data_IF_093847228115
#
_entry.id   IF_093847228115
#
_cell.length_a   1.000
_cell.length_b   1.000
_cell.length_c   1.000
_cell.angle_alpha   90.00
_cell.angle_beta   90.00
_cell.angle_gamma   90.00
#
_symmetry.space_group_name_H-M   'P 1'
#
loop_
_entity.id
_entity.type
_entity.pdbx_description
1 polymer ?
#
# COMPACT_ATOMS: atom_id res chain seq x y z
N UNK A 1 -11.87 12.00 -15.41
CA UNK A 1 -11.33 10.53 -14.90
C UNK A 1 -12.39 9.70 -16.07
N UNK A 2 -11.52 8.96 -16.91
CA UNK A 2 -12.15 8.04 -17.81
C UNK A 2 -12.70 7.27 -17.25
N UNK A 3 -13.89 6.42 -18.11
CA UNK A 3 -14.31 5.15 -17.13
C UNK A 3 -14.05 3.74 -17.51
N UNK A 4 -12.86 3.83 -18.02
CA UNK A 4 -11.83 2.86 -18.11
C UNK A 4 -11.23 2.33 -17.02
N UNK A 5 -10.44 3.48 -16.56
CA UNK A 5 -9.95 3.50 -15.08
C UNK A 5 -10.69 3.49 -13.87
N UNK A 6 -12.03 3.53 -13.66
CA UNK A 6 -13.14 3.26 -12.60
C UNK A 6 -13.28 1.66 -12.98
N UNK A 7 -13.53 1.46 -14.35
CA UNK A 7 -13.72 -0.24 -14.14
C UNK A 7 -12.38 -1.10 -13.95
N UNK A 8 -11.29 -0.45 -13.84
CA UNK A 8 -10.08 -1.04 -13.68
C UNK A 8 -9.78 -0.78 -12.18
N UNK A 9 -10.12 0.29 -11.20
CA UNK A 9 -10.28 0.24 -9.84
C UNK A 9 -10.77 -0.53 -9.45
N UNK A 10 -12.24 -0.78 -9.81
CA UNK A 10 -13.20 -1.55 -9.55
C UNK A 10 -13.49 -3.31 -9.29
N UNK A 11 -12.52 -3.45 -10.76
CA UNK A 11 -11.97 -4.56 -10.25
C UNK A 11 -10.59 -5.23 -9.51
N UNK A 12 -9.95 -4.44 -9.14
CA UNK A 12 -8.58 -4.51 -8.25
C UNK A 12 -9.23 -4.22 -7.25
N UNK A 13 -10.22 -3.31 -6.53
CA UNK A 13 -10.69 -3.44 -5.38
C UNK A 13 -11.60 -4.65 -5.08
N UNK A 14 -12.47 -5.26 -6.08
CA UNK A 14 -12.59 -6.57 -5.81
C UNK A 14 -11.53 -7.70 -5.65
N UNK A 15 -10.80 -7.92 -6.44
CA UNK A 15 -9.73 -9.01 -6.03
C UNK A 15 -9.02 -8.89 -4.93
N UNK A 16 -9.02 -7.34 -4.39
CA UNK A 16 -8.09 -7.65 -3.38
C UNK A 16 -9.14 -7.72 -2.12
N UNK A 17 -10.97 -7.81 -2.35
CA UNK A 17 -11.74 -8.01 -1.24
C UNK A 17 -11.81 -9.34 -1.05
N UNK A 18 -11.84 -10.10 -2.11
CA UNK A 18 -11.64 -11.61 -1.82
C UNK A 18 -10.79 -12.31 -1.93
N UNK A 19 -9.41 -12.03 -1.91
CA UNK A 19 -8.30 -12.39 -1.29
C UNK A 19 -8.41 -11.99 0.08
N UNK A 20 -8.43 -10.71 0.36
CA UNK A 20 -8.48 -10.89 2.04
C UNK A 20 -9.68 -11.50 3.05
N UNK A 21 -11.33 -11.66 2.38
CA UNK A 21 -11.89 -12.53 2.68
C UNK A 21 -11.64 -13.69 3.03
N UNK A 22 -10.53 -14.25 2.42
CA UNK A 22 -10.13 -15.47 2.16
C UNK A 22 -9.15 -15.33 3.98
N UNK A 23 -8.26 -14.70 3.82
CA UNK A 23 -7.32 -14.57 4.77
C UNK A 23 -7.84 -14.17 6.36
N UNK A 24 -8.61 -13.10 6.23
CA UNK A 24 -9.03 -12.59 7.65
C UNK A 24 -10.70 -12.75 8.00
N UNK A 25 -11.49 -12.95 7.09
CA UNK A 25 -13.06 -13.10 7.08
C UNK A 25 -13.52 -11.78 6.65
N UNK A 26 -14.92 -12.00 6.21
CA UNK A 26 -15.56 -11.05 5.15
C UNK A 26 -15.56 -9.58 5.86
N UNK A 27 -15.89 -9.20 7.23
CA UNK A 27 -15.60 -8.25 8.06
C UNK A 27 -14.79 -7.19 8.31
N UNK A 28 -13.57 -7.99 8.26
CA UNK A 28 -12.21 -6.94 8.11
C UNK A 28 -12.07 -6.92 6.64
N UNK A 29 -11.99 -7.50 5.91
CA UNK A 29 -12.01 -7.04 4.63
C UNK A 29 -12.64 -6.31 3.59
N UNK A 30 -14.21 -6.28 4.44
CA UNK A 30 -14.85 -5.19 4.17
C UNK A 30 -14.41 -3.60 4.32
N UNK A 31 -13.89 -3.91 5.76
CA UNK A 31 -13.55 -2.80 6.53
C UNK A 31 -12.08 -1.85 5.65
N UNK A 32 -11.67 -3.08 5.35
CA UNK A 32 -10.06 -2.48 5.05
C UNK A 32 -10.54 -1.89 3.77
N UNK A 33 -11.71 -2.66 2.59
CA UNK A 33 -11.42 -1.97 1.40
C UNK A 33 -12.69 -0.81 0.96
N UNK A 34 -13.34 -0.51 1.93
CA UNK A 34 -14.14 0.78 2.63
C UNK A 34 -13.18 1.88 2.84
N UNK A 35 -12.44 1.69 3.67
CA UNK A 35 -11.67 2.70 3.95
C UNK A 35 -10.33 2.97 2.70
N UNK A 36 -10.12 2.40 2.06
CA UNK A 36 -9.16 2.23 0.88
C UNK A 36 -10.41 3.07 0.01
N UNK A 37 -11.59 2.89 -0.25
CA UNK A 37 -12.66 3.67 -0.72
C UNK A 37 -12.59 4.66 -0.16
N UNK A 38 -12.91 5.37 0.85
CA UNK A 38 -13.09 6.31 1.17
C UNK A 38 -11.16 7.42 1.12
N UNK A 39 -10.31 6.68 1.55
CA UNK A 39 -9.37 7.42 1.11
C UNK A 39 -9.12 7.87 -0.48
N UNK A 40 -9.83 7.33 -1.51
CA UNK A 40 -9.75 8.17 -2.89
C UNK A 40 -10.47 9.07 -2.65
N UNK A 41 -11.58 9.31 -1.48
CA UNK A 41 -12.37 10.80 -1.89
C UNK A 41 -11.20 11.66 -1.17
N UNK A 42 -11.24 13.07 -2.05
CA UNK A 42 -10.42 14.07 -1.42
C UNK A 42 -10.39 14.50 -0.28
N UNK A 43 -11.56 14.79 0.30
CA UNK A 43 -11.96 15.29 1.71
C UNK A 43 -11.97 14.04 2.72
N UNK A 44 -11.71 13.04 2.05
CA UNK A 44 -11.39 12.26 3.81
C UNK A 44 -10.04 11.89 4.01
N UNK A 45 -9.60 12.04 5.41
CA UNK A 45 -8.29 12.05 5.94
C UNK A 45 -8.81 10.32 6.98
N UNK A 46 -7.62 9.61 6.39
CA UNK A 46 -7.70 8.58 6.82
C UNK A 46 -7.51 8.10 8.46
N UNK A 47 -7.78 7.30 9.66
CA UNK A 47 -7.39 7.35 11.05
C UNK A 47 -5.84 6.73 10.65
N UNK A 48 -5.21 6.36 11.72
CA UNK A 48 -4.32 5.93 12.56
C UNK A 48 -4.47 4.00 11.73
N UNK A 49 -5.62 3.81 12.63
CA UNK A 49 -5.57 2.00 12.57
C UNK A 49 -5.91 1.76 10.82
N UNK A 50 -6.81 2.66 10.14
CA UNK A 50 -7.31 2.56 8.43
C UNK A 50 -5.70 2.64 7.82
N UNK A 51 -4.76 3.20 7.76
CA UNK A 51 -3.39 3.08 7.57
C UNK A 51 -2.56 2.23 7.89
N UNK A 52 -2.68 1.77 9.49
CA UNK A 52 -2.10 0.45 9.85
C UNK A 52 -2.67 -1.07 9.10
N UNK A 53 -3.73 -0.99 9.03
CA UNK A 53 -4.50 -1.61 8.35
C UNK A 53 -4.19 -2.59 7.02
N UNK A 54 -3.72 -1.34 6.61
CA UNK A 54 -3.26 -1.20 4.77
C UNK A 54 -1.89 -1.48 4.68
N UNK A 55 -1.12 -1.02 5.98
CA UNK A 55 0.21 -1.47 6.12
C UNK A 55 0.72 -2.62 6.02
N UNK A 56 -0.08 -3.29 7.16
CA UNK A 56 -0.22 -4.50 7.12
C UNK A 56 -0.81 -5.84 6.03
N UNK A 57 -1.88 -5.38 5.32
CA UNK A 57 -1.86 -6.01 4.06
C UNK A 57 -0.84 -5.64 2.86
N UNK A 58 -0.24 -4.79 2.81
CA UNK A 58 0.70 -4.50 2.01
C UNK A 58 2.35 -5.14 2.10
N UNK A 59 2.81 -5.68 3.48
CA UNK A 59 3.48 -6.37 3.50
C UNK A 59 3.52 -7.87 3.69
N UNK A 60 1.72 -8.43 3.75
CA UNK A 60 1.77 -9.73 3.68
C UNK A 60 1.61 -10.01 2.11
N UNK A 61 1.27 -9.76 1.75
CA UNK A 61 1.31 -9.27 -0.15
C UNK A 61 2.85 -9.51 -0.36
N UNK A 62 3.69 -8.67 0.24
CA UNK A 62 4.83 -8.69 -0.27
C UNK A 62 5.93 -9.70 -0.01
N UNK A 63 5.47 -10.43 1.12
CA UNK A 63 5.97 -11.95 1.53
C UNK A 63 5.37 -13.01 0.60
N UNK A 64 4.00 -12.76 0.31
CA UNK A 64 3.78 -13.84 -0.48
C UNK A 64 4.28 -13.64 -2.08
N UNK A 65 4.42 -12.60 -2.61
CA UNK A 65 4.96 -12.25 -4.15
C UNK A 65 6.57 -12.69 -4.11
N UNK A 66 7.43 -12.29 -2.73
CA UNK A 66 8.59 -12.77 -2.47
C UNK A 66 8.43 -14.42 -2.39
N UNK A 67 7.89 -15.31 -1.89
CA UNK A 67 7.56 -16.32 -1.84
C UNK A 67 7.29 -16.90 -3.03
N UNK A 68 6.01 -16.45 -4.04
CA UNK A 68 5.90 -16.72 -4.98
C UNK A 68 7.07 -16.52 -6.11
N UNK A 69 7.40 -15.79 -6.13
CA UNK A 69 8.98 -15.34 -7.00
C UNK A 69 9.86 -16.29 -6.80
N UNK A 70 10.22 -16.73 -5.73
CA UNK A 70 11.37 -17.79 -5.09
C UNK A 70 10.84 -19.12 -5.94
N UNK A 71 9.19 -19.62 -5.89
CA UNK A 71 9.00 -21.08 -6.74
C UNK A 71 9.21 -20.98 -7.60
N UNK A 72 8.72 -19.68 -8.40
CA UNK A 72 9.22 -19.46 -9.99
C UNK A 72 10.32 -19.61 -10.66
N UNK A 73 11.33 -19.20 -9.47
CA UNK A 73 12.55 -19.22 -9.95
C UNK A 73 13.57 -20.26 -9.55
N UNK A 74 12.81 -21.03 -9.13
CA UNK A 74 13.08 -22.66 -8.87
C UNK A 74 12.89 -23.30 -10.21
N UNK A 75 11.84 -23.34 -10.62
CA UNK A 75 10.82 -23.56 -11.09
C UNK A 75 11.86 -23.70 -12.47
N UNK A 76 11.86 -22.49 -13.20
CA UNK A 76 12.86 -22.27 -14.60
C UNK A 76 14.12 -23.24 -14.33
N UNK A 77 14.93 -23.10 -13.36
CA UNK A 77 16.09 -24.20 -13.62
C UNK A 77 15.62 -25.40 -13.46
N UNK A 78 14.42 -26.03 -13.53
CA UNK A 78 14.21 -27.28 -13.44
C UNK A 78 13.57 -27.59 -14.98
N UNK A 79 13.36 -26.89 -15.52
CA UNK A 79 12.45 -27.16 -16.93
C UNK A 79 13.14 -27.72 -17.83
N UNK A 80 13.43 -28.70 -18.33
CA UNK A 80 13.91 -29.95 -19.50
C UNK A 80 12.14 -30.14 -20.04
N UNK A 81 11.16 -30.33 -19.93
CA UNK A 81 10.10 -30.77 -20.40
C UNK A 81 8.78 -30.44 -20.44
N UNK A 82 8.30 -31.00 -21.12
CA UNK A 82 7.17 -29.94 -21.69
C UNK A 82 5.78 -29.40 -20.27
N UNK A 83 5.96 -30.72 -19.52
CA UNK A 83 5.00 -30.52 -17.95
C UNK A 83 5.57 -29.39 -16.97
N UNK A 84 6.78 -29.10 -17.08
CA UNK A 84 7.51 -28.13 -16.34
C UNK A 84 7.38 -26.92 -17.14
N UNK A 85 6.53 -26.70 -18.71
CA UNK A 85 6.01 -25.82 -19.22
C UNK A 85 4.42 -25.30 -18.40
N UNK A 86 3.53 -26.57 -18.23
CA UNK A 86 2.86 -26.00 -17.62
C UNK A 86 2.84 -24.91 -16.05
N UNK A 87 3.76 -25.93 -15.22
CA UNK A 87 4.17 -25.26 -13.98
C UNK A 87 4.58 -24.61 -13.71
N UNK A 88 5.68 -23.56 -14.87
CA UNK A 88 6.18 -22.62 -14.73
C UNK A 88 5.12 -21.36 -14.85
N UNK A 89 4.22 -21.78 -16.28
CA UNK A 89 3.16 -20.75 -16.32
C UNK A 89 2.40 -20.46 -15.14
N UNK A 90 1.68 -21.84 -14.47
CA UNK A 90 1.04 -21.81 -12.79
C UNK A 90 1.37 -20.75 -12.13
N UNK A 91 2.73 -21.04 -11.72
CA UNK A 91 3.65 -20.86 -10.91
C UNK A 91 4.26 -18.50 -11.43
N UNK A 92 4.18 -18.45 -12.53
CA UNK A 92 3.98 -17.08 -13.51
C UNK A 92 2.58 -16.10 -13.36
N UNK A 93 1.64 -16.64 -12.75
CA UNK A 93 0.12 -16.23 -13.08
C UNK A 93 0.14 -15.92 -11.36
N UNK A 94 0.68 -17.32 -10.40
CA UNK A 94 0.52 -16.65 -9.15
C UNK A 94 1.24 -15.90 -8.26
N UNK A 95 2.33 -15.82 -9.24
CA UNK A 95 3.42 -14.64 -8.74
C UNK A 95 2.96 -12.85 -9.13
N UNK A 96 2.33 -12.75 -10.70
CA UNK A 96 1.53 -12.01 -11.28
C UNK A 96 0.60 -11.55 -10.30
N UNK A 97 -0.33 -12.52 -9.65
CA UNK A 97 -2.02 -11.83 -9.10
C UNK A 97 -0.89 -11.58 -7.66
N UNK A 98 -0.18 -12.33 -7.26
CA UNK A 98 0.31 -11.74 -5.73
C UNK A 98 1.22 -10.56 -5.91
N UNK A 99 1.36 -10.16 -7.14
CA UNK A 99 2.90 -8.89 -6.78
C UNK A 99 1.25 -8.08 -7.49
N UNK A 100 0.07 -8.38 -8.50
CA UNK A 100 -0.51 -6.92 -8.49
C UNK A 100 -1.40 -6.65 -7.47
N UNK A 101 -1.51 -7.72 -6.28
CA UNK A 101 -2.11 -7.49 -5.15
C UNK A 101 -1.24 -6.20 -3.97
N UNK A 102 -0.17 -6.88 -3.99
CA UNK A 102 1.24 -6.14 -3.78
C UNK A 102 1.25 -4.42 -3.98
N UNK A 103 1.64 -4.20 -5.20
CA UNK A 103 1.11 -3.28 -5.75
C UNK A 103 0.26 -2.12 -5.80
N UNK A 104 -0.73 -3.07 -5.53
CA UNK A 104 -2.45 -2.20 -4.92
C UNK A 104 -2.44 -1.46 -3.97
N UNK A 105 -1.81 -2.85 -2.72
CA UNK A 105 -2.28 -2.30 -1.28
C UNK A 105 -0.56 -1.41 -1.11
N UNK A 106 0.43 -1.15 -1.79
CA UNK A 106 1.20 -0.42 -1.43
C UNK A 106 1.09 1.03 -2.21
N UNK A 107 0.32 1.13 -3.27
CA UNK A 107 -0.50 2.31 -3.54
C UNK A 107 -1.13 2.72 -2.60
N UNK A 108 -2.49 1.96 -2.15
CA UNK A 108 -3.22 2.65 -1.16
C UNK A 108 -2.66 2.79 0.04
N UNK A 109 -1.75 2.47 0.55
CA UNK A 109 -0.66 2.98 2.22
C UNK A 109 -0.42 4.29 1.62
N UNK A 110 0.31 4.31 0.74
CA UNK A 110 1.18 5.29 0.40
C UNK A 110 0.16 7.39 0.52
N UNK A 111 -0.78 6.58 -0.29
CA UNK A 111 -1.73 7.85 -0.31
C UNK A 111 -2.19 8.14 0.77
N UNK A 112 -2.94 6.85 1.84
CA UNK A 112 -3.58 7.24 3.16
C UNK A 112 -2.22 8.01 4.21
N UNK A 113 -1.37 7.17 4.16
CA UNK A 113 -0.05 8.05 4.78
C UNK A 113 -0.06 8.93 4.19
N UNK A 114 0.44 9.41 3.03
CA UNK A 114 0.69 10.99 3.11
C UNK A 114 -0.56 11.64 3.17
N UNK A 115 -2.11 11.47 3.29
CA UNK A 115 -2.86 12.31 3.59
C UNK A 115 -3.30 12.61 4.92
N UNK A 116 -3.01 11.39 5.87
CA UNK A 116 -2.50 11.51 6.87
C UNK A 116 -1.78 12.02 7.80
N UNK A 117 -0.28 12.19 6.87
CA UNK A 117 0.24 12.79 7.24
C UNK A 117 0.64 14.31 7.15
N UNK A 118 -0.32 14.97 6.24
CA UNK A 118 -0.57 16.17 5.39
C UNK A 118 -1.41 16.82 6.65
N UNK A 119 -2.29 16.26 6.82
CA UNK A 119 -3.53 16.81 8.00
C UNK A 119 -2.60 16.86 9.37
N UNK A 120 -1.91 15.93 9.71
CA UNK A 120 -1.08 16.61 11.02
C UNK A 120 -0.33 17.32 11.12
N UNK A 121 0.33 17.63 9.79
CA UNK A 121 1.35 18.55 9.65
C UNK A 121 0.73 19.94 9.79
N UNK A 122 -0.32 20.43 9.56
CA UNK A 122 -1.32 21.32 9.52
C UNK A 122 -1.56 21.97 10.87
N UNK A 123 -1.97 20.66 11.64
CA UNK A 123 -2.66 20.84 13.10
C UNK A 123 -1.39 21.55 14.01
N UNK A 124 0.44 21.26 13.30
CA UNK A 124 1.08 21.74 14.15
C UNK A 124 0.83 23.57 14.58
N UNK A 125 1.13 23.68 15.49
CA UNK A 125 0.95 25.28 15.83
C UNK A 125 2.15 26.11 15.05
N UNK A 126 1.67 26.93 14.81
CA UNK A 126 2.96 27.91 14.07
C UNK A 126 3.99 28.39 14.58
N UNK A 127 3.48 28.68 15.80
CA UNK A 127 4.75 29.06 16.94
C UNK A 127 6.05 27.96 17.25
N UNK A 128 6.06 26.76 16.85
CA UNK A 128 6.78 25.38 16.99
C UNK A 128 7.61 25.84 15.49
N UNK A 129 7.54 26.76 14.87
CA UNK A 129 8.18 26.57 13.39
C UNK A 129 8.96 27.23 13.70
N UNK A 130 8.96 28.76 14.55
CA UNK A 130 9.99 29.84 14.65
C UNK A 130 11.09 29.24 15.71
N UNK A 131 11.08 28.47 16.13
CA UNK A 131 11.96 27.96 16.76
C UNK A 131 13.58 27.88 16.16
N UNK A 132 13.37 27.26 15.01
CA UNK A 132 14.65 26.72 14.92
C UNK A 132 15.22 28.23 13.51
N UNK A 133 14.94 29.13 13.83
CA UNK A 133 15.60 30.21 12.68
C UNK A 133 16.25 31.25 13.93
N UNK A 134 16.27 31.55 14.87
CA UNK A 134 16.37 32.48 16.06
C UNK A 134 17.77 31.71 17.41
N UNK A 135 18.67 30.85 17.52
CA UNK A 135 19.88 30.44 17.06
C UNK A 135 20.83 30.93 16.00
N UNK A 136 21.43 32.17 16.01
CA UNK A 136 22.13 32.98 17.13
C UNK A 136 21.95 34.64 16.85
N UNK A 137 21.87 35.59 16.90
CA UNK A 137 22.83 36.26 17.18
C UNK A 137 23.29 37.62 18.93
N UNK A 138 24.04 36.75 19.71
CA UNK A 138 24.51 37.28 20.45
C UNK A 138 25.65 37.82 20.15
N UNK A 139 26.79 38.63 19.98
CA UNK A 139 26.41 39.89 20.94
C UNK A 139 27.39 41.25 19.80
N UNK A 140 26.23 42.25 20.30
CA UNK A 140 26.87 43.85 19.85
C UNK A 140 27.00 44.35 21.18
N UNK A 141 28.25 43.88 21.81
CA UNK A 141 28.68 44.67 22.89
C UNK A 141 28.62 46.36 22.54
N UNK A 142 27.52 47.17 23.09
CA UNK A 142 28.18 48.86 23.42
C UNK A 142 28.53 49.09 24.47
N UNK A 143 29.94 49.13 24.52
CA UNK A 143 30.60 49.87 25.90
C UNK A 143 31.96 50.75 25.37
#
# INVERSE_FOLDING_TARGET
MDTQTKQQAQSRNQDLQEELESRYGPAIAQQIVDEINKAEKTAHVPDFMAVKAVSETMELFREEAQKALRNLKGRRKAANDDVANLDEKRARQEFEKLFGLYIAAQHNFYEMYRKAMTAHLEEIPTWKKYKKTNQDPEMTTVA
#
